data_IF_568821192725
#
_entry.id   IF_568821192725
#
_cell.length_a   1.000
_cell.length_b   1.000
_cell.length_c   1.000
_cell.angle_alpha   90.00
_cell.angle_beta   90.00
_cell.angle_gamma   90.00
#
_symmetry.space_group_name_H-M   'P 1'
#
loop_
_entity.id
_entity.type
_entity.pdbx_description
1 polymer ?
#
# COMPACT_ATOMS: atom_id res chain seq x y z
N UNK A 1 -16.52 -11.39 3.69
CA UNK A 1 -14.75 -11.30 2.80
C UNK A 1 -14.93 -10.45 2.04
N UNK A 2 -15.95 -10.22 0.90
CA UNK A 2 -15.91 -8.86 0.14
C UNK A 2 -15.77 -7.41 0.50
N UNK A 3 -16.18 -7.10 2.29
CA UNK A 3 -15.76 -5.85 2.70
C UNK A 3 -14.44 -5.45 2.88
N UNK A 4 -13.43 -6.54 3.48
CA UNK A 4 -11.97 -6.61 3.57
C UNK A 4 -11.34 -6.28 2.61
N UNK A 5 -11.40 -6.99 1.31
CA UNK A 5 -10.78 -6.42 0.38
C UNK A 5 -11.31 -5.29 -0.64
N UNK A 6 -12.25 -4.86 -0.68
CA UNK A 6 -13.23 -3.78 -0.73
C UNK A 6 -12.76 -2.48 -0.14
N UNK A 7 -11.92 -2.40 1.73
CA UNK A 7 -11.40 -2.17 2.26
C UNK A 7 -9.99 -1.38 2.08
N UNK A 8 -9.39 -2.52 1.81
CA UNK A 8 -8.24 -2.85 1.42
C UNK A 8 -7.91 -2.14 -0.02
N UNK A 9 -8.86 -1.86 -0.81
CA UNK A 9 -8.27 -0.95 -2.04
C UNK A 9 -9.36 0.09 -1.61
N UNK A 10 -9.97 0.49 -1.62
CA UNK A 10 -10.32 1.94 -0.91
C UNK A 10 -9.04 2.21 -0.09
N UNK A 11 -8.25 1.99 0.46
CA UNK A 11 -7.35 1.91 1.65
C UNK A 11 -5.96 2.65 0.82
N UNK A 12 -5.80 1.72 -0.34
CA UNK A 12 -4.57 1.97 -1.27
C UNK A 12 -5.16 2.79 -2.46
N UNK A 13 -6.22 2.80 -2.77
CA UNK A 13 -6.33 3.95 -4.29
C UNK A 13 -6.91 4.81 -4.17
N UNK A 14 -8.15 4.69 -3.10
CA UNK A 14 -8.78 5.97 -2.85
C UNK A 14 -8.86 7.09 -1.69
N UNK A 15 -8.33 6.44 -0.66
CA UNK A 15 -8.21 7.39 0.28
C UNK A 15 -6.68 7.97 0.51
N UNK A 16 -5.61 7.89 -0.47
CA UNK A 16 -4.88 8.82 -0.60
C UNK A 16 -5.01 9.62 -1.74
N UNK A 17 -6.18 9.31 -2.84
CA UNK A 17 -6.59 10.68 -3.34
C UNK A 17 -7.34 11.79 -2.77
N UNK A 18 -7.98 11.42 -2.03
CA UNK A 18 -8.93 12.00 -1.12
C UNK A 18 -8.06 12.76 -0.29
N UNK A 19 -7.69 12.27 0.75
CA UNK A 19 -5.96 12.69 1.38
C UNK A 19 -5.15 14.11 0.57
N UNK A 20 -4.88 13.69 -0.91
CA UNK A 20 -4.11 14.57 -1.85
C UNK A 20 -5.74 16.12 -1.83
N UNK A 21 -6.73 15.48 -1.95
CA UNK A 21 -7.33 16.89 -2.34
C UNK A 21 -7.75 17.68 -1.13
N UNK A 22 -7.81 16.58 0.06
CA UNK A 22 -8.31 17.78 1.62
C UNK A 22 -7.49 17.75 2.73
N UNK A 23 -6.22 17.49 2.15
CA UNK A 23 -5.06 17.61 3.82
C UNK A 23 -3.36 17.48 2.75
N UNK A 24 -4.09 18.07 1.82
CA UNK A 24 -2.38 19.00 1.36
C UNK A 24 -1.38 18.06 1.36
N UNK A 25 -1.80 16.42 1.15
CA UNK A 25 -0.59 15.23 1.51
C UNK A 25 0.40 15.86 0.08
N UNK A 26 1.81 15.63 0.39
CA UNK A 26 2.91 15.54 -1.12
C UNK A 26 2.28 14.64 -1.53
N UNK A 27 2.65 15.09 -3.12
CA UNK A 27 2.17 13.86 -4.50
C UNK A 27 3.24 13.01 -4.42
N UNK A 28 4.49 13.38 -3.70
CA UNK A 28 5.42 12.51 -3.58
C UNK A 28 5.04 10.68 -2.67
N UNK A 29 4.27 11.55 -1.50
CA UNK A 29 3.48 10.68 -0.53
C UNK A 29 2.59 9.77 -0.98
N UNK A 30 1.92 10.30 -1.92
CA UNK A 30 0.74 9.77 -2.60
C UNK A 30 1.34 8.45 -3.95
N UNK A 31 2.17 9.25 -4.30
CA UNK A 31 2.88 8.19 -5.16
C UNK A 31 3.41 7.04 -4.64
N UNK A 32 3.90 7.23 -3.78
CA UNK A 32 4.99 5.78 -3.24
C UNK A 32 4.10 5.15 -2.18
N UNK A 33 3.00 5.70 -1.75
CA UNK A 33 2.05 5.00 -1.72
C UNK A 33 1.01 3.72 -2.60
N UNK A 34 1.26 4.55 -3.50
CA UNK A 34 0.39 3.68 -4.51
C UNK A 34 1.48 2.77 -4.90
N UNK A 35 2.72 3.21 -5.17
CA UNK A 35 3.74 2.05 -5.53
C UNK A 35 4.08 0.90 -4.53
N UNK A 36 3.96 0.99 -3.59
CA UNK A 36 3.92 -0.10 -2.30
C UNK A 36 2.82 -0.81 -2.05
N UNK A 37 1.63 0.17 -2.32
CA UNK A 37 0.53 -0.54 -2.37
C UNK A 37 0.10 -1.50 -3.55
N UNK A 38 0.84 -1.04 -4.67
CA UNK A 38 0.50 -2.05 -6.09
C UNK A 38 1.75 -3.44 -5.60
N UNK A 39 2.62 -2.90 -5.24
CA UNK A 39 3.56 -4.03 -4.80
C UNK A 39 3.48 -5.17 -3.97
N UNK A 40 2.73 -4.72 -3.07
CA UNK A 40 2.44 -5.61 -2.08
C UNK A 40 1.26 -6.26 -2.42
N UNK A 41 0.49 -5.88 -3.26
CA UNK A 41 -0.47 -6.94 -4.11
C UNK A 41 0.46 -7.86 -5.02
N UNK A 42 1.15 -7.53 -6.03
CA UNK A 42 1.98 -8.18 -6.85
C UNK A 42 2.92 -9.08 -6.22
N UNK A 43 3.29 -8.46 -5.14
CA UNK A 43 3.97 -9.88 -4.26
C UNK A 43 3.20 -10.59 -3.73
N UNK A 44 2.56 -10.35 -3.11
CA UNK A 44 1.37 -11.75 -2.49
C UNK A 44 1.15 -12.54 -3.53
N UNK A 45 0.40 -11.88 -4.49
CA UNK A 45 -0.14 -12.60 -5.84
C UNK A 45 1.44 -13.79 -6.43
N UNK A 46 2.76 -12.88 -6.48
CA UNK A 46 3.49 -13.98 -6.75
C UNK A 46 3.80 -15.04 -5.34
N UNK A 47 4.26 -14.88 -4.28
CA UNK A 47 4.29 -15.10 -2.92
C UNK A 47 3.28 -16.64 -2.62
N UNK A 48 2.31 -16.58 -3.20
CA UNK A 48 1.15 -17.23 -2.50
C UNK A 48 0.96 -17.88 -4.14
N UNK A 49 0.64 -17.51 -5.44
CA UNK A 49 0.21 -18.52 -6.27
C UNK A 49 1.63 -18.78 -7.08
N UNK A 50 1.90 -18.28 -7.33
CA UNK A 50 3.44 -18.86 -8.20
C UNK A 50 4.66 -19.77 -7.49
N UNK A 51 5.09 -20.54 -8.64
CA UNK A 51 5.83 -21.93 -8.36
C UNK A 51 7.59 -21.16 -7.59
N UNK A 52 8.27 -21.53 -7.38
CA UNK A 52 9.49 -20.94 -6.62
C UNK A 52 10.59 -20.57 -6.30
N UNK A 53 11.10 -20.16 -7.94
CA UNK A 53 11.43 -18.78 -8.25
C UNK A 53 10.58 -17.26 -7.95
N UNK A 54 9.67 -17.59 -8.10
CA UNK A 54 8.83 -16.78 -8.71
C UNK A 54 8.20 -15.90 -7.44
N UNK A 55 7.68 -17.32 -6.40
CA UNK A 55 7.25 -16.91 -4.82
C UNK A 55 8.20 -16.27 -4.05
N UNK A 56 9.62 -16.51 -4.07
CA UNK A 56 10.46 -16.04 -3.71
C UNK A 56 11.03 -14.25 -3.95
N UNK A 57 10.67 -14.22 -5.14
CA UNK A 57 10.81 -12.37 -5.81
C UNK A 57 9.19 -12.01 -4.86
N UNK A 58 8.33 -12.66 -5.00
CA UNK A 58 7.11 -12.12 -4.37
C UNK A 58 7.23 -12.07 -2.85
N UNK A 59 8.01 -13.02 -2.07
CA UNK A 59 8.21 -12.47 -0.90
C UNK A 59 8.72 -11.34 -0.54
N UNK A 60 10.32 -10.83 -1.50
CA UNK A 60 11.16 -9.86 -1.29
C UNK A 60 10.31 -8.74 -1.61
N UNK A 61 9.44 -8.55 -2.77
CA UNK A 61 8.17 -7.13 -2.39
C UNK A 61 7.36 -7.65 -1.35
N UNK A 62 6.36 -7.74 -0.83
CA UNK A 62 5.75 -7.97 0.23
C UNK A 62 6.25 -7.37 1.54
N UNK A 63 7.55 -8.19 1.79
CA UNK A 63 8.01 -7.60 3.26
C UNK A 63 8.15 -5.58 3.38
N UNK A 64 9.21 -5.13 2.11
CA UNK A 64 9.50 -3.96 2.65
C UNK A 64 8.23 -3.02 2.21
N UNK A 65 6.82 -3.82 1.51
CA UNK A 65 5.86 -2.92 1.25
C UNK A 65 4.70 -2.78 2.31
N UNK A 66 5.24 -4.28 2.91
CA UNK A 66 4.32 -4.29 4.11
C UNK A 66 4.81 -3.04 4.91
N UNK A 67 6.39 -3.43 5.38
CA UNK A 67 6.90 -2.03 6.27
C UNK A 67 6.74 -0.76 5.71
N UNK A 68 6.58 -0.57 4.74
CA UNK A 68 6.36 1.01 3.86
C UNK A 68 4.76 1.35 4.24
N UNK A 69 3.69 0.22 3.73
CA UNK A 69 2.04 0.55 3.97
C UNK A 69 2.27 0.79 5.23
N UNK A 70 2.55 -0.36 6.48
CA UNK A 70 2.19 0.17 8.16
C UNK A 70 3.12 1.23 8.38
N UNK A 71 4.34 1.96 8.29
CA UNK A 71 4.74 2.91 8.11
C UNK A 71 4.06 4.08 7.64
N UNK A 72 3.52 4.43 7.00
CA UNK A 72 2.78 5.31 6.06
C UNK A 72 1.13 5.75 6.99
N UNK A 73 0.58 4.09 6.87
CA UNK A 73 -0.38 3.96 7.99
C UNK A 73 -0.04 4.82 8.85
N UNK A 74 0.42 4.95 9.67
CA UNK A 74 0.97 4.96 11.26
C UNK A 74 1.32 6.60 11.03
N UNK A 75 1.56 6.94 9.96
CA UNK A 75 2.11 8.47 10.07
C UNK A 75 1.47 9.71 9.32
N UNK A 76 0.26 8.90 8.25
CA UNK A 76 -0.82 9.52 7.76
C UNK A 76 -1.22 10.40 8.89
N UNK A 77 -1.91 10.34 10.01
CA UNK A 77 -2.71 11.28 11.11
C UNK A 77 -1.72 12.01 11.71
N UNK A 78 -0.34 11.88 11.71
CA UNK A 78 0.14 12.95 12.01
C UNK A 78 0.47 14.29 11.64
N UNK A 79 0.16 14.39 10.30
CA UNK A 79 -0.11 15.76 9.44
C UNK A 79 -1.22 16.55 9.41
N UNK A 80 -2.60 15.38 9.49
CA UNK A 80 -4.06 16.22 10.02
C UNK A 80 -3.96 16.88 11.05
N UNK A 81 -3.38 16.43 12.14
CA UNK A 81 -3.00 17.70 13.54
C UNK A 81 -2.54 18.97 13.79
N UNK A 82 -2.24 19.42 12.63
CA UNK A 82 -1.51 20.94 12.75
C UNK A 82 -2.69 22.00 12.11
#
# INVERSE_FOLDING_TARGET
MDSLLIDILKSIFIDPVFEYFYHDLTLGRIVTRLIFGIALLVGVYLALLKSPPLSYAGWVLVVPASLFVVYDTLTVNRHTRS
#
